data_IF_993112657738
#
_entry.id   IF_993112657738
#
_cell.length_a   1.000
_cell.length_b   1.000
_cell.length_c   1.000
_cell.angle_alpha   90.00
_cell.angle_beta   90.00
_cell.angle_gamma   90.00
#
_symmetry.space_group_name_H-M   'P 1'
#
loop_
_entity.id
_entity.type
_entity.pdbx_description
1 polymer ?
#
# COMPACT_ATOMS: atom_id res chain seq x y z
N UNK A 1 -23.40 1.54 17.22
CA UNK A 1 -22.52 1.54 16.27
C UNK A 1 -20.69 1.57 16.97
N UNK A 2 -20.26 0.77 17.77
CA UNK A 2 -19.09 0.85 18.15
C UNK A 2 -18.87 -0.50 18.56
N UNK A 3 -19.44 -2.08 17.83
CA UNK A 3 -18.73 -3.03 17.89
C UNK A 3 -17.89 -4.01 16.85
N UNK A 4 -17.67 -2.89 16.03
CA UNK A 4 -17.12 -3.82 14.21
C UNK A 4 -16.06 -4.49 14.81
N UNK A 5 -14.69 -3.51 14.88
CA UNK A 5 -13.80 -3.34 14.91
C UNK A 5 -12.34 -4.11 15.69
N UNK A 6 -12.74 -5.14 16.66
CA UNK A 6 -11.68 -5.86 17.19
C UNK A 6 -11.85 -6.63 16.45
N UNK A 7 -12.02 -7.63 15.34
CA UNK A 7 -11.63 -9.03 14.93
C UNK A 7 -12.03 -9.00 13.42
N UNK A 8 -10.99 -8.41 12.87
CA UNK A 8 -11.24 -8.36 10.88
C UNK A 8 -10.59 -8.59 10.09
N UNK A 9 -9.09 -8.53 10.78
CA UNK A 9 -7.72 -8.04 9.76
C UNK A 9 -7.80 -7.67 8.65
N UNK A 10 -8.02 -6.19 8.99
CA UNK A 10 -8.65 -5.23 8.58
C UNK A 10 -7.81 -4.31 7.28
N UNK A 11 -7.79 -4.46 6.34
CA UNK A 11 -6.65 -4.40 5.51
C UNK A 11 -6.95 -2.91 4.78
N UNK A 12 -6.32 -1.93 4.44
CA UNK A 12 -6.38 -0.45 3.93
C UNK A 12 -5.14 -0.11 2.96
N UNK A 13 -5.87 0.70 2.16
CA UNK A 13 -4.76 1.48 0.90
C UNK A 13 -4.48 2.65 1.40
N UNK A 14 -3.50 3.48 0.88
CA UNK A 14 -3.11 4.87 1.23
C UNK A 14 -2.48 5.01 -0.11
N UNK A 15 -3.38 5.74 -0.70
CA UNK A 15 -3.10 6.20 -2.58
C UNK A 15 -2.60 7.69 -2.29
N UNK A 16 -1.32 7.61 -2.59
CA UNK A 16 -1.23 9.15 -2.75
C UNK A 16 -1.19 9.91 -4.13
N UNK A 17 -1.72 10.92 -4.13
CA UNK A 17 -2.99 11.01 -5.19
C UNK A 17 -1.88 12.23 -5.46
N UNK A 18 -0.75 12.61 -5.72
CA UNK A 18 -0.16 13.70 -5.97
C UNK A 18 0.11 13.54 -7.45
N UNK A 19 -0.37 15.05 -7.47
CA UNK A 19 -0.81 15.50 -9.23
C UNK A 19 0.45 16.17 -9.70
N UNK A 20 1.64 15.80 -9.79
CA UNK A 20 3.14 15.39 -9.97
C UNK A 20 3.68 15.00 -11.06
N UNK A 21 4.34 15.79 -12.10
CA UNK A 21 4.62 15.34 -13.59
C UNK A 21 5.59 14.50 -14.07
N UNK A 22 5.64 14.15 -12.60
CA UNK A 22 7.35 13.29 -12.73
C UNK A 22 7.10 11.87 -11.56
N UNK A 23 7.06 10.81 -12.74
CA UNK A 23 7.24 9.22 -11.82
C UNK A 23 8.42 9.19 -11.06
N UNK A 24 9.37 9.90 -10.97
CA UNK A 24 10.27 10.26 -9.71
C UNK A 24 9.84 10.43 -8.36
N UNK A 25 9.12 12.05 -8.53
CA UNK A 25 8.78 12.52 -7.70
C UNK A 25 7.68 11.70 -7.02
N UNK A 26 6.61 11.51 -7.61
CA UNK A 26 5.45 10.37 -7.14
C UNK A 26 6.08 9.09 -6.02
N UNK A 27 7.31 8.52 -6.53
CA UNK A 27 7.42 7.28 -5.98
C UNK A 27 8.55 7.86 -4.78
N UNK A 28 9.17 9.26 -4.46
CA UNK A 28 10.03 9.67 -3.37
C UNK A 28 8.91 9.96 -2.51
N UNK A 29 7.73 10.70 -3.22
CA UNK A 29 6.64 11.00 -2.06
C UNK A 29 5.79 9.86 -1.50
N UNK A 30 6.01 8.28 -2.39
CA UNK A 30 5.15 7.40 -1.82
C UNK A 30 6.51 6.57 -0.71
N UNK A 31 7.66 6.50 -1.06
CA UNK A 31 8.76 5.80 -0.41
C UNK A 31 8.88 6.95 1.26
N UNK A 32 8.83 8.46 1.53
CA UNK A 32 8.54 9.41 2.42
C UNK A 32 7.06 8.74 3.53
N UNK A 33 5.98 8.95 2.89
CA UNK A 33 5.05 8.82 3.16
C UNK A 33 4.75 7.56 3.63
N UNK A 34 5.29 6.00 3.67
CA UNK A 34 5.53 4.88 4.12
C UNK A 34 6.50 5.05 4.99
N UNK A 35 7.53 5.44 4.93
CA UNK A 35 8.25 5.32 6.59
C UNK A 35 7.69 6.29 7.21
N UNK A 36 7.05 7.44 7.25
CA UNK A 36 6.25 8.11 7.99
C UNK A 36 5.52 7.15 9.13
N UNK A 37 4.84 6.53 7.88
CA UNK A 37 3.43 5.03 8.52
C UNK A 37 4.41 4.21 8.83
N UNK A 38 5.21 4.01 8.83
CA UNK A 38 6.49 3.06 9.29
C UNK A 38 6.73 3.09 11.16
N UNK A 39 6.86 4.35 11.05
CA UNK A 39 7.30 5.18 12.45
C UNK A 39 6.38 5.83 13.24
N UNK A 40 4.91 5.95 12.53
CA UNK A 40 4.11 6.68 13.30
C UNK A 40 3.11 5.13 13.85
N UNK A 41 3.06 4.33 13.38
CA UNK A 41 2.30 3.13 13.04
C UNK A 41 3.51 1.51 13.27
N UNK A 42 4.17 1.54 14.40
CA UNK A 42 5.00 0.29 14.32
C UNK A 42 4.70 -1.06 14.18
N UNK A 43 3.72 -1.38 15.35
CA UNK A 43 2.72 -2.18 15.32
C UNK A 43 1.98 -2.91 14.05
N UNK A 44 2.02 -1.78 12.67
CA UNK A 44 1.73 -2.35 11.44
C UNK A 44 2.73 -2.77 10.75
N UNK A 45 2.51 -4.09 9.62
CA UNK A 45 3.17 -4.33 8.68
C UNK A 45 2.78 -3.63 7.96
N UNK A 46 3.73 -2.69 7.30
CA UNK A 46 3.54 -1.86 5.60
C UNK A 46 3.98 -1.88 4.95
N UNK A 47 3.40 -2.00 3.49
CA UNK A 47 3.89 -2.10 2.43
C UNK A 47 4.02 -0.61 1.32
N UNK A 48 4.56 -0.99 -0.14
CA UNK A 48 5.38 -0.04 -0.68
C UNK A 48 4.87 -0.78 -2.07
N UNK A 49 4.24 0.38 -2.92
CA UNK A 49 3.95 -0.13 -3.96
C UNK A 49 3.96 1.46 -4.92
N UNK A 50 5.08 1.37 -6.12
CA UNK A 50 5.34 2.70 -6.99
C UNK A 50 5.75 2.35 -8.29
N UNK A 51 5.53 3.09 -9.35
CA UNK A 51 5.48 3.19 -10.68
C UNK A 51 7.05 1.93 -10.61
N UNK A 52 8.35 2.76 -10.21
CA UNK A 52 9.38 2.65 -10.13
C UNK A 52 9.69 1.52 -9.79
N UNK A 53 9.14 0.73 -8.96
CA UNK A 53 9.67 -0.78 -8.44
C UNK A 53 9.40 -2.05 -9.72
N UNK A 54 10.11 -3.00 -9.45
CA UNK A 54 10.20 -3.85 -10.56
C UNK A 54 8.99 -4.88 -10.26
N UNK A 55 8.46 -5.37 -11.69
CA UNK A 55 7.33 -5.71 -11.73
C UNK A 55 6.99 -7.38 -11.18
N UNK A 56 8.23 -8.11 -10.57
CA UNK A 56 8.29 -9.01 -9.88
C UNK A 56 7.96 -8.37 -7.97
N UNK A 57 8.80 -7.40 -7.74
CA UNK A 57 8.25 -6.56 -6.24
C UNK A 57 7.21 -6.39 -6.25
N UNK A 58 6.62 -5.66 -7.02
CA UNK A 58 4.98 -5.54 -6.88
C UNK A 58 4.27 -6.42 -6.88
N UNK A 59 4.40 -7.69 -7.26
CA UNK A 59 3.71 -8.72 -7.40
C UNK A 59 4.00 -8.96 -5.88
N UNK A 60 5.00 -9.38 -5.36
CA UNK A 60 5.44 -9.80 -4.09
C UNK A 60 4.47 -9.16 -3.25
N UNK A 61 4.55 -7.48 -3.23
CA UNK A 61 4.16 -7.03 -2.14
C UNK A 61 2.72 -7.06 -2.25
N UNK A 62 1.90 -7.09 -3.14
CA UNK A 62 0.74 -7.38 -3.73
C UNK A 62 0.12 -9.35 -2.88
N UNK A 63 0.80 -9.65 -3.37
CA UNK A 63 0.53 -10.97 -2.80
C UNK A 63 0.43 -10.98 -1.14
N UNK A 64 2.09 -10.73 -0.47
CA UNK A 64 1.44 -10.45 0.71
C UNK A 64 0.74 -9.78 1.48
N UNK A 65 0.10 -8.71 1.10
CA UNK A 65 -1.11 -8.07 0.93
C UNK A 65 -2.37 -8.72 1.25
N UNK A 66 -2.75 -9.72 -0.28
CA UNK A 66 -3.79 -10.40 -0.56
C UNK A 66 -3.30 -11.68 0.89
N UNK A 67 -2.49 -11.71 0.94
CA UNK A 67 -2.49 -12.69 2.39
C UNK A 67 -2.39 -12.45 3.40
N UNK A 68 -2.74 -10.74 3.59
CA UNK A 68 -3.41 -10.58 5.28
C UNK A 68 -1.69 -10.39 5.89
N UNK A 69 -0.56 -10.38 5.20
CA UNK A 69 0.67 -10.15 5.90
C UNK A 69 0.72 -8.91 6.51
N UNK A 70 0.30 -7.76 5.47
CA UNK A 70 0.51 -6.31 5.35
C UNK A 70 -0.66 -5.63 5.45
N UNK A 71 -0.87 -4.56 6.81
CA UNK A 71 -2.08 -4.38 7.18
C UNK A 71 -2.24 -3.22 6.38
N UNK A 72 -1.39 -2.36 6.09
CA UNK A 72 -1.67 -1.00 5.30
C UNK A 72 -0.84 -1.41 3.93
N UNK A 73 -1.02 -0.77 2.69
CA UNK A 73 -0.41 -0.74 1.73
C UNK A 73 -0.77 0.75 1.12
N UNK A 74 0.67 1.60 0.61
CA UNK A 74 1.11 2.26 0.66
C UNK A 74 1.40 2.67 -0.77
N UNK A 75 0.55 3.04 -2.38
CA UNK A 75 0.73 3.71 -3.50
C UNK A 75 0.16 4.12 -4.33
N UNK A 76 1.17 5.08 -5.26
CA UNK A 76 1.13 5.60 -6.15
C UNK A 76 0.31 6.37 -7.44
N UNK A 77 0.24 4.99 -7.97
CA UNK A 77 -1.21 4.26 -9.28
C UNK A 77 -2.44 3.59 -8.37
N UNK A 78 -3.17 4.26 -9.13
CA UNK A 78 -4.32 3.35 -9.39
C UNK A 78 -4.33 2.06 -9.01
N UNK A 79 -4.22 1.32 -7.91
CA UNK A 79 -4.09 -0.08 -7.88
C UNK A 79 -5.17 -0.41 -8.84
N UNK A 80 -5.29 -1.06 -10.21
CA UNK A 80 -6.19 -1.94 -11.08
C UNK A 80 -6.26 -2.47 -9.94
N UNK A 81 -7.41 -3.42 -9.89
CA UNK A 81 -7.67 -4.07 -9.09
C UNK A 81 -8.08 -5.25 -9.75
N UNK A 82 -6.83 -5.64 -10.55
CA UNK A 82 -7.22 -6.63 -11.88
C UNK A 82 -8.17 -7.69 -11.54
N UNK A 83 -9.55 -7.48 -11.89
CA UNK A 83 -10.32 -8.54 -11.17
C UNK A 83 -10.15 -9.65 -12.27
N UNK A 84 -10.07 -10.65 -11.28
CA UNK A 84 -11.06 -11.85 -11.67
C UNK A 84 -10.93 -12.62 -10.18
N UNK A 85 -11.83 -13.19 -9.47
CA UNK A 85 -12.48 -14.56 -9.23
C UNK A 85 -12.53 -15.40 -10.33
N UNK A 86 -11.87 -16.95 -9.65
CA UNK A 86 -12.09 -18.06 -10.35
C UNK A 86 -11.61 -18.94 -9.63
#
# INVERSE_FOLDING_TARGET
MRNACTTEGRQAYWVCTLIEESDLLEAQAAEATWEELKLALPELNIGLVHGRMKPAEKQAVMQAFKQGELHLLVATTVIEVGGRCS
#
